data_IF_043998909642
#
_entry.id   IF_043998909642
#
_cell.length_a   1.000
_cell.length_b   1.000
_cell.length_c   1.000
_cell.angle_alpha   90.00
_cell.angle_beta   90.00
_cell.angle_gamma   90.00
#
_symmetry.space_group_name_H-M   'P 1'
#
loop_
_entity.id
_entity.type
_entity.pdbx_description
1 polymer ?
#
# COMPACT_ATOMS: atom_id res chain seq x y z
N UNK A 1 -8.03 6.12 -22.30
CA UNK A 1 -8.23 5.64 -20.47
C UNK A 1 -8.30 7.02 -19.99
N UNK A 2 -9.67 7.21 -19.23
CA UNK A 2 -10.03 8.12 -18.80
C UNK A 2 -8.62 8.34 -17.55
N UNK A 3 -8.68 9.84 -16.91
CA UNK A 3 -7.21 9.91 -15.76
C UNK A 3 -8.29 9.47 -14.40
N UNK A 4 -9.68 9.42 -14.05
CA UNK A 4 -10.59 9.16 -13.37
C UNK A 4 -10.37 7.42 -12.86
N UNK A 5 -10.03 6.60 -14.32
CA UNK A 5 -10.10 5.64 -14.49
C UNK A 5 -8.42 4.51 -13.91
N UNK A 6 -8.01 5.35 -13.93
CA UNK A 6 -6.47 5.80 -13.40
C UNK A 6 -6.07 5.63 -12.02
N UNK A 7 -7.07 7.22 -11.61
CA UNK A 7 -6.63 7.10 -10.00
C UNK A 7 -7.57 6.57 -9.30
N UNK A 8 -8.66 5.63 -9.44
CA UNK A 8 -9.44 4.84 -8.75
C UNK A 8 -8.68 3.50 -8.46
N UNK A 9 -7.76 3.25 -9.81
CA UNK A 9 -7.00 1.77 -9.93
C UNK A 9 -5.79 2.07 -8.88
N UNK A 10 -5.05 3.23 -8.98
CA UNK A 10 -4.17 3.62 -7.90
C UNK A 10 -4.73 3.67 -6.05
N UNK A 11 -5.81 4.18 -6.22
CA UNK A 11 -6.56 4.23 -4.73
C UNK A 11 -6.52 2.72 -4.29
N UNK A 12 -7.11 2.24 -4.88
CA UNK A 12 -7.67 0.67 -4.71
C UNK A 12 -6.25 -0.28 -4.09
N UNK A 13 -5.16 0.16 -5.31
CA UNK A 13 -4.04 -1.17 -4.75
C UNK A 13 -3.31 -0.47 -3.60
N UNK A 14 -3.70 1.07 -2.82
CA UNK A 14 -2.84 1.33 -2.04
C UNK A 14 -4.16 0.79 -0.89
N UNK A 15 -4.98 1.12 -0.87
CA UNK A 15 -6.26 0.82 -0.01
C UNK A 15 -5.69 -0.76 0.34
N UNK A 16 -5.44 -2.01 -0.52
CA UNK A 16 -5.25 -3.54 -0.58
C UNK A 16 -4.09 -4.01 0.04
N UNK A 17 -2.85 -2.75 -0.29
CA UNK A 17 -1.75 -2.75 0.30
C UNK A 17 -1.66 -2.74 1.94
N UNK A 18 -2.75 -1.76 2.68
CA UNK A 18 -3.02 -1.01 4.04
C UNK A 18 -3.73 -2.36 4.39
N UNK A 19 -4.65 -2.87 3.58
CA UNK A 19 -5.37 -3.94 4.48
C UNK A 19 -4.88 -5.20 4.59
N UNK A 20 -3.42 -5.36 3.44
CA UNK A 20 -2.58 -6.71 3.90
C UNK A 20 -1.62 -6.42 4.97
N UNK A 21 -1.71 -4.81 5.36
CA UNK A 21 -0.37 -4.54 6.61
C UNK A 21 -1.11 -5.06 7.81
N UNK A 22 -2.83 -4.33 7.87
CA UNK A 22 -3.76 -4.50 9.10
C UNK A 22 -3.75 -6.13 8.69
N UNK A 23 -3.67 -6.88 8.21
CA UNK A 23 -3.83 -8.32 8.13
C UNK A 23 -2.55 -9.06 9.16
N UNK A 24 -1.28 -8.39 8.92
CA UNK A 24 -0.65 -8.66 9.54
C UNK A 24 -0.35 -8.29 10.82
N UNK A 25 -0.67 -7.19 11.20
CA UNK A 25 -0.93 -6.39 12.27
C UNK A 25 -1.90 -7.63 13.06
N UNK A 26 -2.32 -7.87 12.54
CA UNK A 26 -3.90 -8.25 13.95
C UNK A 26 -3.24 -9.92 13.68
N UNK A 27 -2.85 -10.78 12.57
CA UNK A 27 -1.64 -12.02 13.12
C UNK A 27 -0.67 -11.97 14.23
N UNK A 28 -0.53 -10.70 14.01
CA UNK A 28 0.28 -10.23 15.53
C UNK A 28 -0.67 -10.80 16.90
N UNK A 29 -1.64 -9.87 16.48
CA UNK A 29 -2.68 -9.68 18.12
C UNK A 29 -3.15 -11.29 18.51
N UNK A 30 -3.11 -11.92 17.55
CA UNK A 30 -3.52 -12.98 17.76
C UNK A 30 -2.27 -14.03 18.17
N UNK A 31 -1.71 -13.41 18.40
CA UNK A 31 0.11 -14.44 18.66
C UNK A 31 0.32 -15.59 17.92
N UNK A 32 -0.73 -15.53 16.37
CA UNK A 32 -0.39 -16.68 15.48
C UNK A 32 1.17 -16.23 14.59
N UNK A 33 1.90 -15.15 14.55
CA UNK A 33 3.31 -14.70 13.85
C UNK A 33 4.22 -14.38 14.68
N UNK A 34 5.17 -14.87 14.55
CA UNK A 34 6.38 -14.18 15.59
C UNK A 34 6.41 -12.43 15.02
N UNK A 35 6.80 -11.42 15.54
CA UNK A 35 7.19 -10.27 15.48
C UNK A 35 8.22 -9.78 14.42
N UNK A 36 9.47 -10.80 14.64
CA UNK A 36 10.65 -10.57 13.69
C UNK A 36 10.05 -11.25 12.07
N UNK A 37 8.97 -11.87 11.72
CA UNK A 37 8.34 -12.44 10.29
C UNK A 37 7.64 -11.35 9.79
N UNK A 38 6.58 -11.06 10.63
CA UNK A 38 5.62 -9.70 10.52
C UNK A 38 6.32 -8.68 9.95
N UNK A 39 7.46 -8.23 10.85
CA UNK A 39 8.00 -6.89 10.68
C UNK A 39 8.89 -7.37 9.58
N UNK A 40 9.62 -8.13 8.98
CA UNK A 40 9.91 -8.20 7.65
C UNK A 40 9.00 -8.66 6.40
N UNK A 41 7.82 -9.33 6.80
CA UNK A 41 6.82 -8.88 5.63
C UNK A 41 6.12 -7.32 5.93
N UNK A 42 6.22 -6.82 6.46
CA UNK A 42 5.55 -5.28 6.42
C UNK A 42 6.80 -4.56 5.53
N UNK A 43 7.87 -4.92 6.25
CA UNK A 43 8.81 -3.80 5.39
C UNK A 43 9.03 -3.91 3.73
N UNK A 44 8.51 -5.24 3.49
CA UNK A 44 9.13 -5.87 2.45
C UNK A 44 8.07 -5.27 1.12
N UNK A 45 6.63 -4.70 1.85
CA UNK A 45 5.34 -4.16 1.58
C UNK A 45 5.30 -2.80 1.11
N UNK A 46 5.79 -2.07 2.26
CA UNK A 46 6.23 -0.73 2.75
C UNK A 46 6.96 0.08 2.02
N UNK A 47 7.92 -0.59 1.53
CA UNK A 47 8.39 0.15 0.57
C UNK A 47 7.79 0.49 -1.23
N UNK A 48 7.55 -0.84 -1.61
CA UNK A 48 6.43 -0.72 -3.07
C UNK A 48 5.24 0.77 -2.86
N UNK A 49 4.87 0.11 -1.36
CA UNK A 49 4.07 1.29 -1.09
C UNK A 49 4.30 2.82 -1.53
N UNK A 50 5.18 3.43 -0.52
CA UNK A 50 5.58 4.36 -0.80
C UNK A 50 6.12 5.08 -2.15
N UNK A 51 6.61 3.81 -3.02
CA UNK A 51 7.22 4.42 -4.06
C UNK A 51 6.10 4.67 -5.12
N UNK A 52 4.69 3.60 -4.93
CA UNK A 52 3.32 3.62 -5.41
C UNK A 52 2.42 5.38 -5.22
N UNK A 53 2.38 5.27 -3.76
CA UNK A 53 2.46 6.58 -3.47
C UNK A 53 2.89 7.99 -4.11
N UNK A 54 4.12 7.75 -4.10
CA UNK A 54 4.85 9.01 -4.66
C UNK A 54 4.90 8.93 -6.56
N UNK A 55 4.73 8.23 -6.85
CA UNK A 55 4.63 8.16 -8.28
C UNK A 55 3.42 8.58 -8.46
N UNK A 56 2.30 8.49 -7.95
CA UNK A 56 0.64 8.56 -7.93
C UNK A 56 1.12 10.09 -7.57
N UNK A 57 1.56 10.55 -6.74
CA UNK A 57 1.19 11.95 -6.33
C UNK A 57 2.19 12.68 -7.38
N UNK A 58 3.39 12.56 -7.94
CA UNK A 58 4.03 12.79 -9.08
C UNK A 58 2.92 13.14 -10.50
N UNK A 59 2.25 12.12 -11.11
CA UNK A 59 1.40 12.06 -11.60
C UNK A 59 0.11 12.89 -11.68
N UNK A 60 -0.64 12.74 -10.62
CA UNK A 60 -1.31 14.10 -10.38
C UNK A 60 -0.80 15.74 -11.01
N UNK A 61 -0.09 15.80 -10.35
CA UNK A 61 0.87 17.27 -9.92
C UNK A 61 1.35 17.49 -11.55
N UNK A 62 1.33 16.66 -12.37
CA UNK A 62 1.86 17.06 -13.88
C UNK A 62 0.47 17.21 -14.49
N UNK A 63 -0.48 16.35 -14.20
CA UNK A 63 -1.89 16.50 -14.77
C UNK A 63 -2.51 17.73 -14.44
N UNK A 64 -1.80 18.47 -13.41
CA UNK A 64 -2.49 19.89 -12.89
C UNK A 64 -4.43 19.50 -13.15
N UNK A 65 -4.23 18.30 -11.96
CA UNK A 65 -5.55 17.77 -11.62
C UNK A 65 -5.04 18.34 -10.01
#
# INVERSE_FOLDING_TARGET
MDMAFLSISFILTLLCLVGYQLLCLMDLEDDYINSYDSSSRINRTVLPEFIVQGVFCVILFITRH
#
